data_IF_460017750479
#
_entry.id   IF_460017750479
#
_cell.length_a   1.000
_cell.length_b   1.000
_cell.length_c   1.000
_cell.angle_alpha   90.00
_cell.angle_beta   90.00
_cell.angle_gamma   90.00
#
_symmetry.space_group_name_H-M   'P 1'
#
loop_
_entity.id
_entity.type
_entity.pdbx_description
1 polymer ?
#
# COMPACT_ATOMS: atom_id res chain seq x y z
N UNK A 1 -22.36 26.25 -2.94
CA UNK A 1 -21.33 24.86 -2.11
C UNK A 1 -20.41 24.58 -2.74
N UNK A 2 -18.96 24.55 -2.07
CA UNK A 2 -18.22 23.52 -2.35
C UNK A 2 -18.73 21.90 -2.00
N UNK A 3 -18.78 21.22 -2.91
CA UNK A 3 -18.45 19.65 -2.73
C UNK A 3 -17.67 19.16 -2.01
N UNK A 4 -18.34 18.33 -0.68
CA UNK A 4 -17.02 17.88 -0.19
C UNK A 4 -16.22 17.06 -0.66
N UNK A 5 -15.16 16.99 -1.00
CA UNK A 5 -14.04 16.55 -1.88
C UNK A 5 -13.70 15.16 -1.07
N UNK A 6 -13.98 13.96 -1.50
CA UNK A 6 -13.24 12.96 -0.61
C UNK A 6 -11.96 12.45 -1.85
N UNK A 7 -11.33 11.75 -1.33
CA UNK A 7 -10.11 11.17 -1.78
C UNK A 7 -10.18 9.98 -1.16
N UNK A 8 -10.10 8.58 -1.80
CA UNK A 8 -9.57 7.43 -1.45
C UNK A 8 -8.24 7.05 -1.34
N UNK A 9 -7.49 7.04 -0.05
CA UNK A 9 -6.36 6.70 0.16
C UNK A 9 -5.88 5.43 0.62
N UNK A 10 -6.68 4.10 0.43
CA UNK A 10 -6.77 3.14 0.53
C UNK A 10 -7.81 2.27 -0.86
N UNK A 11 -7.02 2.08 -1.59
CA UNK A 11 -7.62 1.42 -2.78
C UNK A 11 -6.48 0.04 -3.35
N UNK A 12 -6.87 -1.06 -3.57
CA UNK A 12 -6.83 -2.06 -4.10
C UNK A 12 -6.92 -2.79 -5.62
N UNK A 13 -5.88 -2.88 -6.69
CA UNK A 13 -6.29 -3.17 -7.58
C UNK A 13 -5.57 -4.69 -7.92
N UNK A 14 -5.96 -5.35 -9.07
CA UNK A 14 -5.81 -6.60 -9.50
C UNK A 14 -4.38 -7.06 -8.84
N UNK A 15 -3.11 -6.32 -8.98
CA UNK A 15 -1.93 -6.55 -8.41
C UNK A 15 -2.06 -6.90 -6.52
N UNK A 16 -3.06 -6.77 -6.16
CA UNK A 16 -3.75 -6.91 -4.90
C UNK A 16 -3.91 -8.56 -5.20
N UNK A 17 -2.98 -9.73 -5.54
CA UNK A 17 -3.59 -10.93 -6.40
C UNK A 17 -4.14 -11.69 -5.27
N UNK A 18 -5.17 -11.95 -6.24
CA UNK A 18 -6.32 -13.03 -5.23
C UNK A 18 -7.21 -12.18 -3.87
N UNK A 19 -6.83 -11.08 -3.93
CA UNK A 19 -7.68 -10.26 -2.91
C UNK A 19 -8.58 -9.13 -3.67
N UNK A 20 -8.03 -8.53 -4.86
CA UNK A 20 -8.92 -7.94 -5.23
C UNK A 20 -9.38 -7.68 -7.11
N UNK A 21 -10.03 -7.16 -7.81
CA UNK A 21 -10.57 -7.55 -8.91
C UNK A 21 -10.57 -6.08 -9.89
N UNK A 22 -10.48 -4.76 -9.64
CA UNK A 22 -10.55 -4.03 -10.58
C UNK A 22 -8.86 -3.73 -10.80
N UNK A 23 -9.01 -3.31 -12.66
CA UNK A 23 -7.29 -3.26 -13.16
C UNK A 23 -7.30 -1.82 -13.30
N UNK A 24 -6.03 -1.70 -12.93
CA UNK A 24 -5.68 0.01 -12.90
C UNK A 24 -6.48 0.60 -13.60
N UNK A 25 -6.73 0.62 -15.36
CA UNK A 25 -7.17 1.40 -15.64
C UNK A 25 -8.60 1.62 -15.31
N UNK A 26 -9.08 0.70 -15.43
CA UNK A 26 -10.82 0.70 -15.24
C UNK A 26 -10.76 1.06 -13.29
N UNK A 27 -10.46 1.29 -12.62
CA UNK A 27 -9.82 2.37 -11.45
C UNK A 27 -9.72 3.29 -11.77
N UNK A 28 -8.87 4.29 -12.76
CA UNK A 28 -8.36 5.43 -12.79
C UNK A 28 -9.48 6.27 -13.75
N UNK A 29 -9.88 5.34 -14.50
CA UNK A 29 -11.25 5.71 -15.18
C UNK A 29 -12.79 6.15 -14.68
N UNK A 30 -12.83 5.01 -13.50
CA UNK A 30 -13.60 4.84 -12.39
C UNK A 30 -13.70 6.52 -11.82
N UNK A 31 -12.69 6.76 -11.12
CA UNK A 31 -12.18 7.60 -10.43
C UNK A 31 -12.38 9.32 -11.18
N UNK A 32 -11.90 9.16 -12.31
CA UNK A 32 -11.49 9.67 -13.19
C UNK A 32 -13.44 10.42 -13.58
N UNK A 33 -14.25 9.67 -13.69
CA UNK A 33 -16.19 9.66 -13.92
C UNK A 33 -16.40 10.49 -12.71
N UNK A 34 -16.21 10.04 -11.59
CA UNK A 34 -16.94 10.00 -10.28
C UNK A 34 -16.19 12.04 -9.99
N UNK A 35 -15.08 12.39 -10.64
CA UNK A 35 -14.71 13.97 -10.26
C UNK A 35 -13.81 14.11 -9.92
N UNK A 36 -13.22 13.11 -9.23
CA UNK A 36 -12.04 12.28 -8.31
C UNK A 36 -10.79 13.69 -9.12
N UNK A 37 -9.58 14.17 -8.60
CA UNK A 37 -8.72 14.94 -9.07
C UNK A 37 -7.21 14.20 -8.08
N UNK A 38 -7.75 12.93 -7.11
CA UNK A 38 -6.59 12.69 -6.62
C UNK A 38 -6.99 10.91 -6.08
N UNK A 39 -6.25 10.33 -6.20
CA UNK A 39 -6.58 8.64 -6.00
C UNK A 39 -4.91 8.04 -5.44
N UNK A 40 -5.44 7.04 -4.54
CA UNK A 40 -3.95 6.16 -4.29
C UNK A 40 -4.14 4.77 -4.11
N UNK A 41 -3.27 3.74 -4.71
CA UNK A 41 -3.09 2.44 -4.74
C UNK A 41 -2.15 2.11 -3.54
N UNK A 42 -2.68 0.68 -2.98
CA UNK A 42 -2.16 1.00 -1.80
C UNK A 42 -1.99 -0.97 -1.80
N UNK A 43 -1.86 -1.68 -2.86
CA UNK A 43 -1.88 -3.12 -3.19
C UNK A 43 -1.08 -3.56 -1.72
N UNK A 44 -1.58 -5.09 -1.80
CA UNK A 44 -1.23 -5.44 -0.71
C UNK A 44 0.28 -6.40 -0.65
N UNK A 45 1.06 -5.34 0.05
CA UNK A 45 2.21 -6.20 0.72
C UNK A 45 3.40 -5.64 -0.41
N UNK A 46 2.92 -5.16 -2.06
CA UNK A 46 3.40 -5.11 -3.06
C UNK A 46 3.60 -3.89 -3.66
N UNK A 47 4.22 -3.72 -4.75
CA UNK A 47 4.28 -2.34 -5.71
C UNK A 47 3.87 -2.56 -7.04
N UNK A 48 3.56 -3.63 -7.32
CA UNK A 48 3.30 -4.41 -8.75
C UNK A 48 2.91 -3.33 -9.46
N UNK A 49 1.76 -3.07 -9.51
CA UNK A 49 0.69 -2.11 -9.84
C UNK A 49 1.45 -0.33 -10.09
N UNK A 50 2.33 0.07 -9.28
CA UNK A 50 2.34 1.41 -9.10
C UNK A 50 3.11 1.85 -10.04
N UNK A 51 3.66 1.57 -11.51
CA UNK A 51 3.73 2.02 -12.62
C UNK A 51 3.11 2.12 -13.48
N UNK A 52 2.31 1.52 -13.35
CA UNK A 52 1.00 1.63 -14.65
C UNK A 52 -0.15 2.46 -13.89
N UNK A 53 -0.13 2.20 -12.69
CA UNK A 53 -1.35 3.05 -11.76
C UNK A 53 -0.97 4.88 -12.42
N UNK A 54 0.54 5.26 -11.64
CA UNK A 54 1.07 5.89 -12.20
C UNK A 54 1.04 7.10 -13.71
N UNK A 55 1.00 6.19 -14.42
CA UNK A 55 0.64 6.30 -16.35
C UNK A 55 -0.62 6.51 -16.31
N UNK A 56 -1.14 5.40 -16.08
CA UNK A 56 -2.90 5.73 -16.33
C UNK A 56 -3.25 6.89 -15.51
N UNK A 57 -3.00 7.15 -14.12
CA UNK A 57 -3.65 8.45 -13.66
C UNK A 57 -3.10 9.63 -14.06
N UNK A 58 -2.07 9.71 -14.88
CA UNK A 58 -1.52 10.75 -16.03
C UNK A 58 -2.27 11.18 -17.43
N UNK A 59 -3.02 10.16 -17.39
CA UNK A 59 -3.41 10.28 -18.56
C UNK A 59 -4.78 10.68 -18.06
N UNK A 60 -5.47 10.59 -16.88
CA UNK A 60 -6.82 11.14 -16.76
C UNK A 60 -7.05 12.64 -15.99
N UNK A 61 -5.37 12.98 -15.89
CA UNK A 61 -5.16 14.51 -15.21
C UNK A 61 -5.43 14.00 -13.28
N UNK A 62 -5.52 12.75 -12.96
CA UNK A 62 -5.40 12.27 -11.76
C UNK A 62 -3.91 12.42 -10.91
N UNK A 63 -3.95 12.88 -9.82
CA UNK A 63 -2.66 12.85 -8.90
C UNK A 63 -2.79 11.52 -8.59
N UNK A 64 -1.79 10.57 -8.95
CA UNK A 64 -1.45 9.59 -7.94
C UNK A 64 -0.84 9.76 -6.51
N UNK A 65 -1.12 9.08 -5.45
CA UNK A 65 -0.83 8.52 -3.91
C UNK A 65 0.07 7.01 -4.11
N UNK A 66 1.56 6.83 -4.22
CA UNK A 66 1.79 5.61 -4.20
C UNK A 66 1.64 5.56 -2.88
N UNK A 67 0.93 4.32 -2.43
CA UNK A 67 1.30 3.18 -0.97
C UNK A 67 0.79 1.84 -0.95
N UNK A 68 1.62 1.37 -0.26
CA UNK A 68 1.45 -0.25 0.51
C UNK A 68 0.68 -0.49 1.20
N UNK A 69 -0.44 -1.15 1.07
CA UNK A 69 -1.04 -2.02 2.31
C UNK A 69 0.05 -3.24 3.21
N UNK A 70 0.52 -3.03 4.01
CA UNK A 70 1.72 -4.19 4.66
C UNK A 70 0.73 -4.85 5.65
N UNK A 71 1.32 -6.48 5.50
CA UNK A 71 1.01 -7.48 7.14
C UNK A 71 2.29 -6.78 7.57
N UNK A 72 2.04 -6.60 9.19
CA UNK A 72 2.67 -6.48 10.46
C UNK A 72 3.45 -8.30 10.51
N UNK A 73 4.00 -8.52 11.49
CA UNK A 73 5.02 -9.45 12.05
C UNK A 73 4.34 -8.56 13.73
N UNK A 74 3.68 -9.58 14.64
CA UNK A 74 3.37 -9.11 16.17
C UNK A 74 4.86 -9.01 16.80
N UNK A 75 5.29 -10.01 16.13
CA UNK A 75 6.60 -10.07 17.20
C UNK A 75 7.82 -9.37 16.24
N UNK A 76 8.93 -10.44 15.83
CA UNK A 76 9.68 -10.21 14.79
C UNK A 76 9.57 -10.61 13.50
N UNK A 77 9.86 -10.02 12.44
CA UNK A 77 9.33 -10.16 10.83
C UNK A 77 10.08 -11.89 10.74
N UNK A 78 11.69 -12.06 11.13
CA UNK A 78 12.01 -13.27 11.39
C UNK A 78 11.55 -14.68 11.74
N UNK A 79 10.71 -14.62 12.77
CA UNK A 79 10.20 -15.45 13.46
C UNK A 79 9.14 -16.02 12.54
N UNK A 80 9.44 -17.94 12.64
CA UNK A 80 7.88 -18.52 11.62
C UNK A 80 7.63 -19.69 12.54
N UNK A 81 7.34 -19.28 14.33
CA UNK A 81 6.41 -20.19 14.66
C UNK A 81 5.38 -20.35 14.31
N UNK A 82 4.80 -21.66 14.20
CA UNK A 82 3.41 -21.89 13.69
C UNK A 82 2.41 -21.90 14.72
N UNK A 83 1.20 -21.33 14.75
CA UNK A 83 0.62 -20.48 15.48
C UNK A 83 0.34 -19.80 16.43
N UNK A 84 1.62 -19.48 16.77
CA UNK A 84 2.11 -17.82 17.29
C UNK A 84 2.44 -17.25 16.19
N UNK A 85 2.93 -16.70 15.06
CA UNK A 85 3.49 -16.02 14.20
C UNK A 85 2.98 -15.91 12.84
N UNK A 86 1.58 -16.93 12.86
CA UNK A 86 0.66 -16.88 12.07
C UNK A 86 -0.30 -15.82 11.74
N UNK A 87 -0.49 -14.97 13.17
CA UNK A 87 -0.90 -13.60 13.21
C UNK A 87 -0.31 -12.69 12.66
N UNK A 88 -1.20 -11.74 12.47
CA UNK A 88 -0.13 -10.56 11.69
C UNK A 88 -1.69 -9.20 11.88
N UNK A 89 -0.97 -8.17 11.85
CA UNK A 89 -1.56 -7.09 11.50
C UNK A 89 -1.95 -6.19 10.56
N UNK A 90 -2.19 -5.12 9.98
CA UNK A 90 -2.27 -4.38 8.83
C UNK A 90 -1.83 -3.01 9.27
N UNK A 91 -0.50 -2.18 7.98
CA UNK A 91 -0.68 -1.54 8.21
C UNK A 91 -0.49 -0.47 6.84
N UNK A 92 -1.39 0.65 6.68
CA UNK A 92 -1.45 0.76 5.28
C UNK A 92 -0.23 2.13 5.30
N UNK A 93 0.66 1.95 4.30
CA UNK A 93 1.95 3.37 3.97
C UNK A 93 1.99 4.60 2.66
N UNK A 94 1.89 5.83 3.31
CA UNK A 94 1.91 6.26 1.44
C UNK A 94 2.74 6.98 1.54
N UNK A 95 3.36 7.05 0.51
CA UNK A 95 4.90 8.38 0.36
C UNK A 95 4.65 9.40 0.17
N UNK A 96 4.84 10.24 1.17
CA UNK A 96 4.79 11.80 1.33
C UNK A 96 5.53 12.52 -0.06
N UNK A 97 7.05 12.06 -0.28
CA UNK A 97 7.72 12.24 -1.41
C UNK A 97 8.85 11.09 -1.86
N UNK A 98 9.41 11.58 -2.61
CA UNK A 98 10.49 10.88 -3.39
C UNK A 98 11.01 9.51 -2.02
N UNK A 99 11.84 10.74 -1.20
CA UNK A 99 12.35 9.67 -0.32
C UNK A 99 11.35 8.24 0.23
N UNK A 100 9.92 8.70 0.79
CA UNK A 100 9.06 7.57 0.92
C UNK A 100 8.78 7.09 0.08
N UNK A 101 8.87 6.52 -1.46
CA UNK A 101 8.61 6.14 -2.35
C UNK A 101 9.60 4.60 -2.47
N UNK A 102 10.88 5.78 -2.26
CA UNK A 102 12.04 4.96 -2.04
C UNK A 102 12.23 4.08 -0.54
N UNK A 103 11.67 4.20 0.27
CA UNK A 103 11.40 3.77 1.76
C UNK A 103 10.25 2.59 1.23
N UNK A 104 9.55 2.93 0.59
CA UNK A 104 8.13 1.64 0.42
C UNK A 104 9.50 0.94 -0.24
N UNK A 105 9.90 0.52 -1.24
CA UNK A 105 10.90 -0.25 -2.21
C UNK A 105 11.45 -0.49 -1.32
N UNK A 106 12.04 -0.54 -0.32
CA UNK A 106 13.28 -1.31 0.48
C UNK A 106 12.04 -1.82 0.89
N UNK A 107 11.20 -1.19 1.96
CA UNK A 107 10.17 -2.01 2.68
C UNK A 107 9.71 -3.32 2.35
N UNK A 108 9.30 -3.27 0.61
CA UNK A 108 8.85 -4.39 0.14
C UNK A 108 9.77 -5.29 -0.10
N UNK A 109 11.03 -4.88 -0.45
CA UNK A 109 11.84 -6.04 -0.61
C UNK A 109 11.97 -6.49 0.36
N UNK A 110 12.37 -5.59 1.72
CA UNK A 110 12.38 -6.27 2.54
C UNK A 110 11.64 -7.62 3.25
N UNK A 111 10.15 -7.59 3.66
CA UNK A 111 9.40 -7.96 3.69
C UNK A 111 9.33 -9.46 2.97
N UNK A 112 9.50 -9.09 1.31
CA UNK A 112 9.71 -10.51 0.88
C UNK A 112 11.14 -10.95 0.52
N UNK A 113 11.86 -10.45 1.34
CA UNK A 113 12.99 -11.36 1.34
C UNK A 113 13.54 -11.93 2.66
N UNK A 114 13.08 -11.23 3.78
CA UNK A 114 13.18 -11.68 5.32
C UNK A 114 12.20 -11.75 5.86
N UNK A 115 10.82 -10.95 5.60
CA UNK A 115 9.91 -11.12 6.54
C UNK A 115 8.86 -12.08 6.13
N UNK A 116 8.61 -13.21 4.54
CA UNK A 116 8.11 -13.54 4.18
C UNK A 116 7.61 -15.54 5.04
N UNK A 117 6.65 -15.56 5.29
CA UNK A 117 5.96 -16.41 6.18
C UNK A 117 5.00 -17.09 4.98
N UNK A 118 3.74 -16.73 5.66
CA UNK A 118 2.55 -16.96 4.40
C UNK A 118 2.36 -15.96 3.70
N UNK A 119 2.68 -14.38 4.27
CA UNK A 119 1.96 -13.39 3.24
C UNK A 119 3.85 -12.96 3.80
N UNK A 120 4.37 -11.33 2.86
CA UNK A 120 5.48 -10.31 3.08
C UNK A 120 4.83 -9.91 4.26
N UNK A 121 6.44 -9.90 5.22
CA UNK A 121 5.29 -9.19 6.82
C UNK A 121 6.98 -7.92 6.44
N UNK A 122 6.63 -7.00 7.35
CA UNK A 122 7.21 -6.12 8.10
C UNK A 122 7.52 -5.76 9.20
N UNK A 123 8.20 -5.79 10.19
CA UNK A 123 7.72 -5.29 11.75
C UNK A 123 8.43 -3.77 12.30
N UNK A 124 8.56 -3.53 13.34
CA UNK A 124 8.68 -1.82 13.92
C UNK A 124 9.99 -1.67 13.60
N UNK A 125 10.81 -2.51 13.79
CA UNK A 125 11.97 -2.19 13.25
C UNK A 125 12.41 -1.99 11.92
N UNK A 126 11.84 -2.60 11.19
CA UNK A 126 12.06 -1.67 9.72
C UNK A 126 11.38 -0.85 9.80
N UNK A 127 10.15 -0.75 9.98
CA UNK A 127 9.25 0.74 9.78
C UNK A 127 9.88 1.98 10.61
N UNK A 128 10.57 1.92 11.54
CA UNK A 128 11.19 2.36 12.30
C UNK A 128 12.76 3.38 11.33
N UNK A 129 13.16 2.31 10.90
CA UNK A 129 14.12 2.25 10.20
C UNK A 129 13.86 3.56 9.07
N UNK A 130 13.14 2.74 7.89
CA UNK A 130 12.47 3.81 7.03
C UNK A 130 11.36 4.37 7.01
N UNK A 131 11.13 5.20 8.42
CA UNK A 131 9.69 5.64 8.48
C UNK A 131 9.78 7.16 7.70
N UNK A 132 10.99 7.71 7.46
CA UNK A 132 11.13 9.08 6.23
C UNK A 132 10.32 9.43 5.53
N UNK A 133 9.50 10.50 5.13
CA UNK A 133 8.89 10.89 4.15
C UNK A 133 7.26 9.89 4.19
N UNK A 134 7.02 9.24 5.41
CA UNK A 134 5.55 7.84 5.22
C UNK A 134 4.77 8.68 6.39
N UNK A 135 3.40 8.10 5.41
CA UNK A 135 2.40 8.55 5.75
C UNK A 135 1.54 7.17 6.46
N UNK A 136 1.11 6.83 7.65
CA UNK A 136 0.73 5.84 7.75
C UNK A 136 -0.70 6.04 8.26
N UNK A 137 -1.64 4.90 8.06
CA UNK A 137 -3.21 4.61 8.46
C UNK A 137 -3.30 2.91 8.61
N UNK A 138 -3.78 3.39 9.86
CA UNK A 138 -4.24 2.20 10.84
C UNK A 138 -6.01 1.81 9.79
N UNK A 139 -5.85 0.62 9.64
CA UNK A 139 -7.37 -0.24 9.54
C UNK A 139 -7.55 -0.23 10.41
N UNK A 140 -8.87 -0.37 10.37
CA UNK A 140 -9.88 -0.37 11.31
C UNK A 140 -10.28 -2.37 11.71
N UNK A 141 -10.18 -2.77 10.81
CA UNK A 141 -9.81 -4.64 11.07
C UNK A 141 -8.59 -4.67 10.48
N UNK A 142 -7.71 -5.33 11.40
CA UNK A 142 -6.63 -5.50 11.39
C UNK A 142 -5.32 -5.47 12.53
N UNK A 143 -6.02 -4.17 12.79
CA UNK A 143 -4.83 -3.64 14.03
C UNK A 143 -4.73 -4.67 15.33
#
# INVERSE_FOLDING_TARGET
MSRLDFVHLHTHSHYSLLEALPKIPELVAAAAKDGQKTLALTDNGNLYGAIEFYKACKEYSIKPIIGVDFHTALRKRTQKEHRVDDQMSRLVLLAKNERGYRNLIHLVSKSHLEGFYYRPRIDRELIEQYREGLIAILPSYGG
#
